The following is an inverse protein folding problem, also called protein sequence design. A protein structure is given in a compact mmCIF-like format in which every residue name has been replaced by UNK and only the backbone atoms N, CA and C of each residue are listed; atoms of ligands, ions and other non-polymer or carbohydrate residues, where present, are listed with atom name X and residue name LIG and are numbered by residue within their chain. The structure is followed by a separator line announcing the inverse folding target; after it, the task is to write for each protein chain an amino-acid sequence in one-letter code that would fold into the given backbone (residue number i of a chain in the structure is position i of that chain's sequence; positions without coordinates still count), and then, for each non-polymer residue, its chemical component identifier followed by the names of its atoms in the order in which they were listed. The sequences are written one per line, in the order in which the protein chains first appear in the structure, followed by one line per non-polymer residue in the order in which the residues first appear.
data_IF_265882085733
#
_entry.id   IF_265882085733
#
_cell.length_a   1.000
_cell.length_b   1.000
_cell.length_c   1.000
_cell.angle_alpha   90.00
_cell.angle_beta   90.00
_cell.angle_gamma   90.00
#
_symmetry.space_group_name_H-M   'P 1'
#
loop_
_entity.id
_entity.type
_entity.pdbx_description
1 polymer ?
#
# COMPACT_ATOMS: atom_id res chain seq x y z
N UNK A 1 -12.07 -20.98 28.92
CA UNK A 1 -13.48 -20.52 28.06
C UNK A 1 -13.26 -18.97 26.91
N UNK A 2 -11.91 -18.39 27.77
CA UNK A 2 -11.35 -17.59 26.89
C UNK A 2 -11.32 -17.87 25.47
N UNK A 3 -10.40 -19.12 25.38
CA UNK A 3 -9.95 -19.36 23.85
C UNK A 3 -10.85 -20.01 22.49
N UNK A 4 -12.06 -19.55 22.95
CA UNK A 4 -13.56 -20.01 22.09
C UNK A 4 -13.95 -19.16 21.65
N UNK A 5 -14.03 -17.26 21.66
CA UNK A 5 -14.62 -16.45 21.25
C UNK A 5 -13.53 -15.42 20.40
N UNK A 6 -14.08 -15.40 19.15
CA UNK A 6 -13.22 -14.64 18.25
C UNK A 6 -14.07 -12.91 18.60
N UNK A 7 -13.13 -12.24 17.64
CA UNK A 7 -13.15 -10.48 17.90
C UNK A 7 -14.82 -10.28 17.30
N UNK A 8 -15.21 -10.74 16.44
CA UNK A 8 -16.01 -10.55 15.30
C UNK A 8 -17.52 -11.27 15.94
N UNK A 9 -17.48 -12.37 16.22
CA UNK A 9 -18.47 -12.16 17.70
C UNK A 9 -18.67 -11.78 18.98
N UNK A 10 -17.69 -11.31 19.63
CA UNK A 10 -17.29 -10.01 20.24
C UNK A 10 -18.32 -8.44 20.03
N UNK A 11 -17.92 -8.44 18.85
CA UNK A 11 -18.24 -7.31 18.62
C UNK A 11 -19.89 -6.97 17.74
N UNK A 12 -20.28 -8.21 17.49
CA UNK A 12 -21.91 -8.07 16.93
C UNK A 12 -22.13 -8.66 18.55
N UNK A 13 -21.76 -9.16 19.06
CA UNK A 13 -22.77 -9.52 21.18
C UNK A 13 -23.16 -7.84 21.49
N UNK A 14 -21.54 -7.15 21.37
CA UNK A 14 -21.55 -5.69 22.00
C UNK A 14 -22.42 -4.32 21.16
N UNK A 15 -22.45 -4.60 19.95
CA UNK A 15 -23.84 -3.81 19.08
C UNK A 15 -24.91 -4.14 19.54
N UNK A 16 -25.64 -4.68 19.98
CA UNK A 16 -26.94 -4.92 20.49
C UNK A 16 -26.81 -4.06 21.82
N UNK A 17 -25.61 -3.62 22.73
CA UNK A 17 -25.82 -3.20 24.00
C UNK A 17 -26.17 -1.78 24.51
N UNK A 18 -26.84 -0.95 24.91
CA UNK A 18 -27.06 0.05 25.51
C UNK A 18 -25.49 0.62 26.07
N UNK A 19 -25.08 -0.53 27.30
CA UNK A 19 -24.16 -0.07 28.14
C UNK A 19 -23.18 -1.64 28.59
N UNK A 20 -22.32 -1.31 29.22
CA UNK A 20 -21.61 -2.50 29.72
C UNK A 20 -21.71 -2.99 31.27
N UNK A 21 -22.28 -3.67 31.25
CA UNK A 21 -21.92 -4.32 33.19
C UNK A 21 -20.62 -4.44 33.75
N UNK A 22 -20.71 -3.90 35.17
CA UNK A 22 -19.45 -4.45 35.73
C UNK A 22 -18.27 -5.71 34.99
N UNK A 23 -19.16 -6.88 35.35
CA UNK A 23 -18.51 -8.00 34.89
C UNK A 23 -18.29 -8.19 33.82
N UNK A 24 -19.10 -7.60 32.16
CA UNK A 24 -19.14 -7.52 31.29
C UNK A 24 -17.47 -6.52 31.13
N UNK A 25 -17.34 -5.83 31.85
CA UNK A 25 -16.27 -5.04 31.70
C UNK A 25 -15.00 -5.46 32.05
N UNK A 26 -14.68 -5.90 33.45
CA UNK A 26 -13.83 -7.21 33.65
C UNK A 26 -13.50 -8.27 32.42
N UNK A 27 -14.49 -8.83 31.83
CA UNK A 27 -13.94 -9.54 30.94
C UNK A 27 -13.40 -9.45 29.45
N UNK A 28 -14.20 -8.10 29.44
CA UNK A 28 -13.47 -7.61 28.20
C UNK A 28 -12.32 -7.01 27.73
N UNK A 29 -11.97 -6.35 29.12
CA UNK A 29 -10.37 -6.52 29.22
C UNK A 29 -9.78 -7.48 29.38
N UNK A 30 -10.14 -8.77 29.70
CA UNK A 30 -9.06 -9.69 29.33
C UNK A 30 -8.71 -9.65 28.37
N UNK A 31 -10.05 -9.94 27.29
CA UNK A 31 -10.62 -10.34 25.91
C UNK A 31 -9.55 -9.27 24.79
N UNK A 32 -9.50 -7.66 25.35
CA UNK A 32 -9.21 -7.11 24.33
C UNK A 32 -7.82 -7.27 24.73
N UNK A 33 -7.04 -7.61 26.20
CA UNK A 33 -5.45 -7.05 25.92
C UNK A 33 -4.88 -8.71 25.46
N UNK A 34 -5.81 -10.11 25.51
CA UNK A 34 -5.35 -10.89 24.75
C UNK A 34 -5.54 -10.54 23.56
N UNK A 35 -6.29 -10.18 22.52
CA UNK A 35 -6.62 -10.05 20.91
C UNK A 35 -5.91 -9.09 20.52
N UNK A 36 -5.31 -8.05 21.65
CA UNK A 36 -4.40 -6.73 21.09
C UNK A 36 -3.04 -7.47 21.08
N UNK A 37 -2.62 -7.65 21.81
CA UNK A 37 -1.29 -9.10 21.95
C UNK A 37 -1.08 -9.87 20.43
N UNK A 38 -2.31 -10.55 20.26
CA UNK A 38 -2.33 -12.06 19.43
C UNK A 38 -2.29 -10.92 17.76
N UNK A 39 -2.45 -9.72 17.57
CA UNK A 39 -2.66 -9.05 16.55
C UNK A 39 -1.61 -8.14 16.18
N UNK A 40 -0.80 -7.48 17.46
CA UNK A 40 0.62 -7.04 17.40
C UNK A 40 1.49 -7.81 17.20
N UNK A 41 1.34 -9.16 17.05
CA UNK A 41 2.64 -10.05 16.75
C UNK A 41 1.96 -10.61 15.43
N UNK A 42 0.71 -10.53 14.70
CA UNK A 42 0.87 -11.27 13.46
C UNK A 42 1.36 -9.86 12.77
N UNK A 43 2.14 -10.20 11.62
CA UNK A 43 2.82 -9.34 10.71
C UNK A 43 2.46 -8.56 9.87
N UNK A 44 1.37 -9.13 9.27
CA UNK A 44 0.49 -8.77 7.92
C UNK A 44 -1.07 -9.26 8.00
N UNK A 45 -1.66 -9.34 9.02
CA UNK A 45 -2.99 -9.06 9.76
C UNK A 45 -3.91 -7.74 10.05
N UNK A 46 -4.19 -7.29 8.52
CA UNK A 46 -4.78 -6.18 8.65
C UNK A 46 -5.92 -6.29 9.10
N UNK A 47 -6.49 -7.43 8.87
CA UNK A 47 -8.37 -7.21 9.30
C UNK A 47 -8.04 -7.72 10.18
N UNK A 48 -7.01 -8.23 10.99
CA UNK A 48 -7.85 -8.59 12.81
C UNK A 48 -7.09 -7.03 13.26
N UNK A 49 -6.18 -6.00 12.72
CA UNK A 49 -5.63 -5.30 13.32
C UNK A 49 -7.20 -3.69 13.35
N UNK A 50 -7.75 -4.15 12.27
CA UNK A 50 -9.43 -3.13 11.72
C UNK A 50 -10.29 -3.96 12.87
N UNK A 51 -10.41 -4.63 13.09
CA UNK A 51 -11.62 -5.48 13.64
C UNK A 51 -11.04 -5.26 15.46
N UNK A 52 -10.21 -5.73 15.65
CA UNK A 52 -10.06 -5.42 17.21
C UNK A 52 -10.41 -3.70 17.81
N UNK A 53 -9.08 -2.96 16.63
CA UNK A 53 -9.73 -1.02 16.48
C UNK A 53 -11.15 -1.35 16.70
N UNK A 54 -12.09 -1.62 15.92
CA UNK A 54 -13.39 -1.36 15.89
C UNK A 54 -14.22 -1.95 17.63
N UNK A 55 -13.73 -2.96 17.88
CA UNK A 55 -13.86 -3.57 19.05
C UNK A 55 -13.71 -2.71 20.22
N UNK A 56 -12.26 -1.95 20.15
CA UNK A 56 -11.92 -1.05 21.40
C UNK A 56 -12.76 0.08 21.35
N UNK A 57 -13.13 0.80 20.47
CA UNK A 57 -13.77 2.17 19.80
C UNK A 57 -15.13 1.37 20.39
N UNK A 58 -15.88 0.58 20.10
CA UNK A 58 -17.28 0.44 20.82
C UNK A 58 -17.23 0.49 21.86
N UNK A 59 -16.35 -0.55 22.51
CA UNK A 59 -15.99 -1.27 24.10
C UNK A 59 -16.19 0.58 24.66
N UNK A 60 -15.53 1.14 24.51
CA UNK A 60 -15.33 2.94 25.23
C UNK A 60 -16.69 3.40 25.21
N UNK A 61 -16.82 3.22 24.05
CA UNK A 61 -18.51 4.36 23.91
C UNK A 61 -19.66 3.61 24.89
N UNK A 62 -19.47 1.98 24.93
CA UNK A 62 -20.81 1.45 25.66
C UNK A 62 -20.28 1.65 27.04
N UNK A 63 -18.95 2.20 27.57
CA UNK A 63 -18.45 2.44 28.72
C UNK A 63 -19.41 3.12 29.67
N UNK A 64 -19.85 2.74 30.91
CA UNK A 64 -20.54 4.14 31.48
C UNK A 64 -19.45 4.88 32.12
N UNK A 65 -19.96 5.95 32.43
CA UNK A 65 -19.43 7.37 33.17
C UNK A 65 -19.71 7.44 34.27
N UNK A 66 -18.37 6.05 34.81
CA UNK A 66 -18.30 6.07 36.14
C UNK A 66 -16.76 6.19 37.07
N UNK A 67 -16.38 6.21 38.04
CA UNK A 67 -14.88 6.95 38.15
C UNK A 67 -13.84 5.18 37.87
N UNK A 68 -15.07 4.17 38.26
CA UNK A 68 -14.21 3.10 38.23
C UNK A 68 -14.23 2.79 37.13
N UNK A 69 -15.45 3.04 35.51
CA UNK A 69 -15.17 2.37 34.53
C UNK A 69 -13.91 3.26 33.84
N UNK A 70 -13.78 4.28 34.44
CA UNK A 70 -12.67 5.12 33.51
C UNK A 70 -11.22 4.34 33.21
N UNK A 71 -10.68 3.52 34.20
CA UNK A 71 -9.33 3.02 34.39
C UNK A 71 -9.78 2.26 33.11
N UNK A 72 -10.54 1.58 32.80
CA UNK A 72 -10.71 0.70 31.46
C UNK A 72 -10.64 1.44 30.00
N UNK A 73 -11.56 2.56 30.36
CA UNK A 73 -11.52 3.63 28.94
C UNK A 73 -10.40 3.71 28.82
N UNK A 74 -9.50 4.05 29.71
CA UNK A 74 -7.82 4.82 29.69
C UNK A 74 -7.05 3.96 29.03
N UNK A 75 -7.36 2.42 29.41
CA UNK A 75 -6.52 1.06 29.32
C UNK A 75 -6.75 0.89 27.65
N UNK A 76 -8.39 0.76 27.29
CA UNK A 76 -8.62 0.57 25.72
C UNK A 76 -8.03 1.50 24.89
N UNK A 77 -8.62 2.82 25.17
CA UNK A 77 -7.80 3.79 23.85
C UNK A 77 -6.26 4.02 23.84
N UNK A 78 -5.72 3.03 25.19
CA UNK A 78 -4.13 2.94 25.07
C UNK A 78 -4.17 1.72 23.69
N UNK A 79 -5.05 0.68 23.85
CA UNK A 79 -4.94 -0.39 23.35
C UNK A 79 -5.27 0.09 21.58
N UNK A 80 -6.34 0.99 21.51
CA UNK A 80 -6.28 1.46 20.02
C UNK A 80 -5.49 2.07 20.07
N UNK A 81 -4.63 3.04 20.35
CA UNK A 81 -3.44 4.00 19.68
C UNK A 81 -2.31 2.91 19.37
N UNK A 82 -1.92 1.79 20.24
CA UNK A 82 -1.47 0.71 19.27
C UNK A 82 -1.56 0.49 17.92
N UNK A 83 -2.92 -0.20 18.07
CA UNK A 83 -3.49 -0.58 17.06
C UNK A 83 -3.33 -0.19 15.69
N UNK A 84 -3.77 1.53 15.62
CA UNK A 84 -3.28 2.61 14.77
C UNK A 84 -2.13 2.98 14.66
N UNK A 85 -1.03 2.99 15.32
CA UNK A 85 0.37 2.53 15.20
C UNK A 85 1.04 1.06 14.84
N UNK A 86 0.30 0.34 14.67
CA UNK A 86 0.67 -1.33 13.51
C UNK A 86 -0.37 -1.17 12.18
N UNK A 87 -1.37 -0.46 11.98
CA UNK A 87 -2.26 -0.10 10.79
C UNK A 87 -1.07 0.87 9.81
N UNK A 88 -0.56 1.85 10.65
CA UNK A 88 0.69 2.79 10.01
C UNK A 88 1.33 1.99 9.43
N UNK A 89 2.32 1.12 10.19
CA UNK A 89 3.22 0.40 10.06
C UNK A 89 2.61 -0.56 8.18
N UNK A 90 1.94 -0.81 8.53
CA UNK A 90 1.30 -1.68 8.05
C UNK A 90 0.75 -1.04 6.33
N UNK A 91 0.32 -0.37 6.46
CA UNK A 91 0.08 1.06 5.47
C UNK A 91 1.54 1.53 4.96
N UNK A 92 2.49 1.70 5.35
CA UNK A 92 3.89 2.04 4.90
C UNK A 92 4.41 1.03 4.16
N UNK A 93 4.46 -0.37 4.71
CA UNK A 93 5.18 -1.52 4.19
C UNK A 93 4.06 -1.75 2.72
N UNK A 94 2.93 -1.40 3.17
CA UNK A 94 2.09 -1.67 1.84
C UNK A 94 2.71 -1.10 0.63
N UNK A 95 3.11 0.47 1.14
CA UNK A 95 3.60 1.45 0.15
C UNK A 95 5.17 0.89 -0.55
N UNK A 96 6.03 0.41 0.75
CA UNK A 96 7.12 0.36 0.67
C UNK A 96 7.44 -1.03 -0.59
N UNK A 97 6.84 -1.82 -0.65
CA UNK A 97 6.24 -3.00 -1.72
C UNK A 97 5.49 -3.34 -2.80
N UNK A 98 5.92 -2.16 -3.87
CA UNK A 98 4.73 -1.61 -4.96
C UNK A 98 4.61 -3.24 -5.69
N UNK A 99 3.20 -3.58 -5.52
CA UNK A 99 2.27 -4.42 -6.66
C UNK A 99 2.63 -3.91 -7.81
N UNK A 100 3.92 -4.65 -8.00
CA UNK A 100 3.79 -4.65 -9.90
C UNK A 100 2.65 -4.64 -10.73
N UNK A 101 1.74 -3.46 -10.91
CA UNK A 101 0.86 -3.74 -11.44
C UNK A 101 0.91 -4.69 -12.90
N UNK A 102 -0.16 -5.44 -13.32
CA UNK A 102 -0.04 -6.39 -14.69
C UNK A 102 0.42 -5.33 -15.79
N UNK A 103 0.03 -4.43 -15.83
CA UNK A 103 0.46 -3.87 -16.99
C UNK A 103 1.56 -2.38 -17.02
N UNK A 104 2.07 -2.07 -16.20
CA UNK A 104 3.42 -1.71 -15.44
C UNK A 104 4.31 -1.47 -16.29
N UNK A 105 4.76 -2.27 -16.64
CA UNK A 105 6.23 -2.41 -17.59
C UNK A 105 5.24 -2.04 -19.02
N UNK A 106 4.39 -2.34 -19.38
CA UNK A 106 3.90 -2.04 -21.05
C UNK A 106 3.85 -0.33 -20.64
N UNK A 107 3.13 0.70 -19.77
CA UNK A 107 3.54 1.88 -19.34
C UNK A 107 4.23 2.42 -19.79
N UNK A 108 5.35 2.09 -18.45
CA UNK A 108 6.43 2.50 -18.91
C UNK A 108 7.41 2.25 -19.85
N UNK A 109 7.76 1.30 -20.50
CA UNK A 109 8.20 0.91 -21.91
C UNK A 109 7.34 2.06 -22.78
N UNK A 110 6.15 2.05 -22.89
CA UNK A 110 5.88 2.83 -23.72
C UNK A 110 5.60 4.68 -23.16
N UNK A 111 5.88 5.02 -22.02
CA UNK A 111 6.12 6.40 -21.79
C UNK A 111 7.74 6.52 -22.00
N UNK A 112 8.48 5.41 -22.01
CA UNK A 112 9.96 5.82 -22.23
C UNK A 112 10.58 6.02 -23.52
N UNK A 113 9.67 5.36 -24.51
CA UNK A 113 9.97 5.74 -25.83
C UNK A 113 9.42 7.48 -26.24
N UNK A 114 8.67 7.82 -25.10
CA UNK A 114 8.42 9.70 -25.10
C UNK A 114 6.88 10.19 -24.56
N UNK A 115 6.50 11.04 -24.47
CA UNK A 115 5.40 11.83 -24.38
C UNK A 115 4.36 10.85 -24.94
N UNK A 116 3.30 9.91 -24.30
CA UNK A 116 1.83 9.64 -24.79
C UNK A 116 0.87 10.07 -24.73
N UNK A 117 -0.51 9.45 -25.16
CA UNK A 117 -1.49 10.35 -24.54
C UNK A 117 -2.25 9.00 -24.06
N UNK A 118 -2.98 9.60 -23.11
CA UNK A 118 -3.70 8.74 -22.32
C UNK A 118 -4.72 7.38 -23.05
N UNK A 119 -5.48 8.25 -24.36
CA UNK A 119 -6.36 7.23 -24.94
C UNK A 119 -5.54 6.56 -26.26
N UNK A 120 -4.06 6.63 -26.21
CA UNK A 120 -3.07 5.10 -26.86
C UNK A 120 -3.23 4.38 -25.58
N UNK A 121 -2.76 4.99 -24.39
CA UNK A 121 -2.16 3.41 -23.62
C UNK A 121 -4.44 2.65 -23.52
N UNK A 122 -5.34 3.18 -23.63
CA UNK A 122 -6.10 2.26 -23.50
C UNK A 122 -6.62 2.03 -24.72
N UNK A 123 -5.74 2.33 -25.81
CA UNK A 123 -5.85 1.15 -27.19
C UNK A 123 -4.94 0.10 -26.96
N UNK A 124 -4.17 0.53 -26.63
CA UNK A 124 -2.59 -0.30 -26.39
C UNK A 124 -3.11 -1.70 -25.74
N UNK A 125 -3.50 -1.18 -24.27
CA UNK A 125 -3.79 -2.35 -23.20
C UNK A 125 -4.99 -2.81 -23.35
N UNK A 126 -5.87 -2.17 -24.71
CA UNK A 126 -7.26 -3.09 -24.15
C UNK A 126 -8.15 -3.06 -23.16
N UNK A 127 -7.72 -1.90 -22.82
CA UNK A 127 -8.63 -1.63 -21.07
C UNK A 127 -9.58 -0.17 -21.25
N UNK A 128 -10.45 -0.41 -20.39
CA UNK A 128 -11.16 1.07 -20.42
C UNK A 128 -10.70 1.93 -20.23
N UNK A 129 -11.09 3.63 -20.04
CA UNK A 129 -10.48 4.63 -19.77
C UNK A 129 -9.99 5.01 -18.60
N UNK A 130 -11.54 4.40 -17.66
CA UNK A 130 -11.36 4.67 -16.08
C UNK A 130 -10.52 3.74 -15.47
N UNK A 131 -10.12 2.12 -15.94
CA UNK A 131 -8.97 1.53 -16.08
C UNK A 131 -7.46 1.95 -15.74
N UNK A 132 -7.29 2.32 -16.95
CA UNK A 132 -6.32 3.26 -17.30
C UNK A 132 -6.11 4.33 -16.95
N UNK A 133 -6.78 5.26 -16.10
CA UNK A 133 -6.84 6.13 -15.01
C UNK A 133 -6.37 5.91 -14.08
N UNK A 134 -7.28 4.45 -13.75
CA UNK A 134 -6.45 4.28 -12.11
C UNK A 134 -5.17 3.54 -12.08
N UNK A 135 -4.95 3.05 -13.26
CA UNK A 135 -3.33 2.58 -12.98
C UNK A 135 -2.06 3.58 -12.95
N UNK A 136 -2.74 4.21 -14.04
CA UNK A 136 -1.90 5.88 -14.33
C UNK A 136 -1.71 6.55 -12.65
N UNK A 137 -2.71 6.85 -11.91
CA UNK A 137 -3.10 7.30 -10.41
C UNK A 137 -1.89 6.89 -9.78
N UNK A 138 -2.19 4.93 -9.94
CA UNK A 138 -0.81 4.62 -8.71
C UNK A 138 0.26 4.79 -9.48
N UNK A 139 0.70 4.84 -10.45
CA UNK A 139 2.12 4.95 -11.08
C UNK A 139 3.13 6.54 -10.24
N UNK A 140 1.45 7.25 -10.60
CA UNK A 140 1.91 8.52 -10.64
C UNK A 140 2.30 8.75 -9.37
N UNK A 141 1.34 8.13 -7.95
CA UNK A 141 1.44 8.11 -6.75
C UNK A 141 2.57 7.57 -5.94
N UNK A 142 3.02 6.53 -7.30
CA UNK A 142 4.57 5.61 -6.74
C UNK A 142 5.84 7.07 -7.55
N UNK A 143 5.66 7.98 -8.13
CA UNK A 143 6.50 8.41 -8.76
C UNK A 143 6.98 7.86 -10.31
N UNK A 144 6.51 7.18 -10.78
CA UNK A 144 7.52 6.20 -11.78
C UNK A 144 6.81 6.83 -13.08
N UNK A 145 5.79 7.33 -13.46
CA UNK A 145 5.38 8.66 -14.35
C UNK A 145 4.91 9.97 -13.55
N UNK A 146 4.72 11.08 -14.34
CA UNK A 146 4.06 12.76 -14.49
C UNK A 146 2.64 12.65 -15.76
N UNK A 147 1.92 13.17 -15.12
CA UNK A 147 0.59 13.26 -15.85
C UNK A 147 0.63 15.11 -16.19
N UNK A 148 0.61 15.16 -17.45
CA UNK A 148 0.22 16.86 -17.81
C UNK A 148 -1.10 17.11 -18.81
N UNK A 149 -1.85 17.74 -18.41
CA UNK A 149 -3.06 17.90 -18.89
C UNK A 149 -3.21 18.88 -20.19
N UNK A 150 -3.42 18.77 -21.60
CA UNK A 150 -2.93 19.12 -22.57
C UNK A 150 -4.76 19.91 -23.56
N UNK A 151 -5.08 20.78 -22.90
CA UNK A 151 -6.40 20.54 -23.88
C UNK A 151 -7.20 19.76 -22.81
N UNK A 152 -8.22 18.99 -24.46
CA UNK A 152 -8.96 17.41 -23.56
C UNK A 152 -7.80 16.34 -23.50
N UNK A 153 -6.88 16.65 -23.81
CA UNK A 153 -5.89 15.13 -23.87
C UNK A 153 -5.27 15.30 -22.48
N UNK A 154 -5.12 13.75 -21.62
CA UNK A 154 -4.13 13.75 -20.27
C UNK A 154 -3.03 12.81 -21.22
N UNK A 155 -1.52 13.51 -20.79
CA UNK A 155 -0.10 13.02 -21.25
C UNK A 155 0.41 12.27 -19.86
N UNK A 156 0.84 11.45 -20.27
CA UNK A 156 1.84 10.55 -19.53
C UNK A 156 3.56 10.82 -20.12
N UNK A 157 4.47 11.24 -19.01
CA UNK A 157 5.88 10.99 -19.56
C UNK A 157 6.55 10.06 -18.41
N UNK A 158 7.47 9.87 -18.67
CA UNK A 158 8.74 9.62 -17.52
C UNK A 158 9.04 10.83 -16.57
N UNK A 159 9.67 10.75 -15.14
CA UNK A 159 10.03 11.87 -14.66
C UNK A 159 11.26 12.33 -15.18
N UNK A 160 11.50 13.81 -15.15
CA UNK A 160 12.95 14.34 -15.77
C UNK A 160 14.12 13.38 -15.49
N UNK A 161 14.11 12.72 -14.39
CA UNK A 161 15.30 11.93 -13.76
C UNK A 161 15.63 10.93 -14.24
N UNK A 162 14.40 10.44 -14.55
CA UNK A 162 14.48 8.79 -15.86
C UNK A 162 14.87 8.90 -16.82
N UNK A 163 14.11 9.98 -17.81
CA UNK A 163 14.11 10.61 -18.84
C UNK A 163 15.87 10.49 -19.42
N UNK A 164 16.93 11.07 -18.84
CA UNK A 164 17.90 11.42 -19.09
C UNK A 164 18.59 10.29 -19.11
N UNK A 165 18.24 9.23 -18.16
CA UNK A 165 19.29 7.82 -17.64
C UNK A 165 18.80 6.75 -19.10
N UNK A 166 17.53 6.86 -19.77
CA UNK A 166 16.96 6.64 -21.20
C UNK A 166 17.30 6.92 -22.02
N UNK A 167 17.58 8.01 -22.32
CA UNK A 167 18.26 9.02 -23.48
C UNK A 167 20.03 8.79 -23.30
N UNK A 168 20.64 8.57 -22.57
CA UNK A 168 21.87 8.45 -22.35
C UNK A 168 22.23 7.19 -22.59
N UNK A 169 21.83 6.09 -22.24
CA UNK A 169 21.34 4.58 -22.68
C UNK A 169 21.76 4.45 -24.45
N UNK A 170 20.70 5.10 -24.90
CA UNK A 170 20.29 5.25 -26.23
C UNK A 170 21.24 6.17 -27.15
N UNK A 171 21.63 7.46 -26.65
CA UNK A 171 22.70 8.03 -27.38
C UNK A 171 24.24 7.54 -27.04
N UNK A 172 24.41 6.35 -26.11
CA UNK A 172 25.92 5.59 -25.87
C UNK A 172 25.44 4.09 -27.37
N UNK A 173 24.12 3.93 -27.74
CA UNK A 173 23.91 2.94 -29.08
C UNK A 173 23.80 3.07 -30.03
N UNK A 174 23.86 4.67 -30.60
CA UNK A 174 23.87 5.14 -32.27
C UNK A 174 24.92 5.65 -31.94
N UNK A 175 26.03 5.81 -32.11
CA UNK A 175 27.13 6.93 -32.25
C UNK A 175 27.64 5.88 -33.84
N UNK A 176 27.75 6.70 -34.65
CA UNK A 176 28.10 6.30 -36.01
C UNK A 176 29.85 6.01 -36.46
N UNK A 177 30.39 4.63 -36.53
CA UNK A 177 31.47 4.53 -36.76
C UNK A 177 32.75 4.98 -36.24
N UNK A 178 33.37 3.79 -35.75
CA UNK A 178 34.76 3.55 -35.66
C UNK A 178 35.20 2.26 -35.63
N UNK A 179 35.60 2.67 -36.93
CA UNK A 179 36.19 1.27 -37.09
C UNK A 179 37.66 1.47 -36.76
N UNK A 180 37.54 0.38 -35.80
CA UNK A 180 39.35 0.08 -35.10
C UNK A 180 39.56 -1.22 -34.16
N UNK A 181 39.27 -2.52 -35.15
CA UNK A 181 39.53 -3.63 -34.26
C UNK A 181 40.59 -3.91 -35.86
N UNK A 182 42.17 -3.70 -35.64
CA UNK A 182 42.69 -4.10 -36.40
C UNK A 182 43.81 -4.25 -35.15
N UNK A 183 45.04 -4.92 -35.27
CA UNK A 183 45.65 -5.52 -34.59
C UNK A 183 45.00 -6.44 -33.12
N UNK A 184 45.42 -7.42 -32.99
CA UNK A 184 46.27 -8.63 -33.50
C UNK A 184 46.06 -9.84 -34.10
N UNK A 185 46.50 -10.27 -35.34
CA UNK A 185 46.42 -11.25 -36.47
C UNK A 185 47.66 -12.42 -35.68
N UNK A 186 46.74 -12.93 -35.98
CA UNK A 186 47.84 -14.86 -35.60
C UNK A 186 48.37 -14.98 -36.73
N UNK A 187 49.88 -15.13 -36.61
CA UNK A 187 50.69 -16.06 -37.47
C UNK A 187 52.25 -15.56 -38.08
N UNK A 188 53.25 -16.22 -37.63
CA UNK A 188 54.02 -17.15 -38.70
C UNK A 188 55.18 -17.58 -37.78
N UNK A 189 55.43 -19.13 -37.43
CA UNK A 189 56.39 -19.84 -38.22
C UNK A 189 57.70 -19.44 -38.33
N UNK A 190 58.91 -20.48 -37.86
CA UNK A 190 59.77 -20.83 -38.34
C UNK A 190 60.07 -22.12 -37.92
#
# INVERSE_FOLDING_TARGET
MAEQSEPAEALEALRGLDELTAPQLVALDVYLNQWVMVVLLRPKDREGVLEVQELCELAQDLTPNTTEAQAFRTRWKAFGDLLEGKRHALQVEAVEVPVKLLHEDAILERASEGPCKQSELVAALKLSAGRVSQLLGTLEAQGKIVRQRKGKDSWVSLPAAEARGARAAEAASTGPGSVANTFFGLRRAA
#
